data_IF_721511137082
#
_entry.id   IF_721511137082
#
_cell.length_a   1.000
_cell.length_b   1.000
_cell.length_c   1.000
_cell.angle_alpha   90.00
_cell.angle_beta   90.00
_cell.angle_gamma   90.00
#
_symmetry.space_group_name_H-M   'P 1'
#
loop_
_entity.id
_entity.type
_entity.pdbx_description
1 polymer ?
#
# COMPACT_ATOMS: atom_id res chain seq x y z
N UNK A 1 -18.39 -74.48 14.32
CA UNK A 1 -18.34 -73.77 15.94
C UNK A 1 -16.94 -74.72 16.58
N UNK A 2 -15.87 -74.63 16.27
CA UNK A 2 -14.40 -75.15 16.26
C UNK A 2 -13.17 -74.02 16.01
N UNK A 3 -13.59 -73.17 15.43
CA UNK A 3 -12.55 -71.69 14.97
C UNK A 3 -13.21 -70.61 15.48
N UNK A 4 -14.04 -70.64 16.10
CA UNK A 4 -14.83 -69.16 17.50
C UNK A 4 -13.79 -69.09 18.54
N UNK A 5 -13.44 -70.82 19.45
CA UNK A 5 -13.03 -70.59 20.77
C UNK A 5 -11.55 -70.66 20.61
N UNK A 6 -10.94 -70.57 19.80
CA UNK A 6 -9.49 -70.36 19.70
C UNK A 6 -9.41 -68.69 19.59
N UNK A 7 -10.33 -67.85 19.18
CA UNK A 7 -9.91 -66.31 19.14
C UNK A 7 -10.31 -65.81 20.41
N UNK A 8 -10.74 -66.26 21.29
CA UNK A 8 -11.81 -65.81 22.59
C UNK A 8 -10.90 -65.74 23.72
N UNK A 9 -10.13 -67.02 23.40
CA UNK A 9 -8.93 -67.43 24.78
C UNK A 9 -7.36 -66.95 25.04
N UNK A 10 -7.03 -65.98 23.82
CA UNK A 10 -5.15 -65.76 23.45
C UNK A 10 -5.60 -63.85 23.74
N UNK A 11 -6.58 -63.44 23.89
CA UNK A 11 -6.90 -61.76 24.18
C UNK A 11 -6.81 -61.58 25.30
N UNK A 12 -7.31 -61.98 26.27
CA UNK A 12 -7.39 -61.70 27.64
C UNK A 12 -5.95 -61.89 28.71
N UNK A 13 -5.40 -62.70 27.87
CA UNK A 13 -3.90 -62.99 28.61
C UNK A 13 -2.40 -62.46 27.98
N UNK A 14 -3.20 -60.83 27.23
CA UNK A 14 -2.50 -60.16 27.30
C UNK A 14 -2.66 -59.03 28.21
N UNK A 15 -2.30 -59.38 29.78
CA UNK A 15 -1.51 -58.51 30.88
C UNK A 15 -1.84 -57.36 30.51
N UNK A 16 -2.21 -56.19 30.67
CA UNK A 16 -2.45 -56.08 32.31
C UNK A 16 -1.30 -56.04 33.33
N UNK A 17 -0.47 -55.07 33.03
CA UNK A 17 0.39 -54.71 33.95
C UNK A 17 0.74 -52.89 33.69
N UNK A 18 0.39 -52.11 34.71
CA UNK A 18 1.56 -51.46 35.18
C UNK A 18 1.03 -49.26 34.81
N UNK A 19 0.04 -48.73 35.54
CA UNK A 19 0.86 -47.46 35.93
C UNK A 19 0.78 -46.86 34.62
N UNK A 20 0.51 -46.26 33.76
CA UNK A 20 1.12 -44.93 33.22
C UNK A 20 -0.07 -44.32 33.82
N UNK A 21 -0.30 -43.20 35.09
CA UNK A 21 -0.28 -41.88 34.93
C UNK A 21 -0.28 -40.85 34.06
N UNK A 22 -1.09 -40.32 33.39
CA UNK A 22 -1.35 -39.94 32.48
C UNK A 22 -1.17 -38.17 33.65
N UNK A 23 -0.33 -37.80 33.71
CA UNK A 23 0.35 -36.40 34.28
C UNK A 23 -0.38 -35.54 33.07
N UNK A 24 -1.84 -35.26 33.50
CA UNK A 24 -1.82 -33.94 32.73
C UNK A 24 -1.47 -32.67 33.33
N UNK A 25 -0.24 -33.05 32.97
CA UNK A 25 0.68 -31.34 33.27
C UNK A 25 -0.09 -30.32 31.83
N UNK A 26 -0.64 -29.72 32.37
CA UNK A 26 -1.35 -28.62 31.88
C UNK A 26 -0.30 -27.51 31.70
N UNK A 27 0.66 -27.48 31.19
CA UNK A 27 1.72 -26.28 30.51
C UNK A 27 2.07 -26.71 29.28
N UNK A 28 1.89 -27.50 28.68
CA UNK A 28 2.14 -27.59 27.05
C UNK A 28 0.93 -27.01 26.02
N UNK A 29 -0.53 -26.92 26.49
CA UNK A 29 -1.39 -26.56 25.99
C UNK A 29 -2.08 -25.50 26.60
N UNK A 30 -1.59 -24.60 27.57
CA UNK A 30 -1.71 -23.47 27.36
C UNK A 30 -0.64 -22.63 27.10
N UNK A 31 0.29 -23.17 26.74
CA UNK A 31 1.21 -21.83 25.88
C UNK A 31 0.72 -21.75 24.54
N UNK A 32 -0.14 -22.54 23.78
CA UNK A 32 -0.43 -22.31 22.54
C UNK A 32 -2.10 -21.74 22.52
N UNK A 33 -2.29 -21.14 23.76
CA UNK A 33 -3.34 -20.20 24.13
C UNK A 33 -2.89 -18.84 24.69
N UNK A 34 -1.60 -18.80 24.41
CA UNK A 34 -0.23 -16.89 24.40
C UNK A 34 -1.22 -17.04 23.35
N UNK A 35 -2.37 -16.34 22.53
CA UNK A 35 -2.55 -15.36 22.00
C UNK A 35 -1.90 -15.30 20.35
N UNK A 36 -1.57 -15.93 19.23
CA UNK A 36 -1.36 -15.65 18.24
C UNK A 36 -2.06 -13.84 18.19
N UNK A 37 -1.64 -12.91 19.19
CA UNK A 37 -2.27 -11.50 18.74
C UNK A 37 -1.89 -11.07 17.27
N UNK A 38 -3.44 -11.30 16.28
CA UNK A 38 -3.19 -10.94 14.77
C UNK A 38 -2.33 -9.93 15.18
N UNK A 39 -0.97 -9.69 15.03
CA UNK A 39 -0.08 -8.46 14.39
C UNK A 39 -0.32 -7.56 13.66
N UNK A 40 -0.25 -6.57 13.92
CA UNK A 40 -0.77 -5.79 12.05
C UNK A 40 0.41 -5.98 11.34
N UNK A 41 0.41 -6.63 10.21
CA UNK A 41 1.54 -6.62 9.63
C UNK A 41 2.69 -5.70 9.35
N UNK A 42 3.87 -6.63 9.70
CA UNK A 42 4.85 -5.41 10.01
C UNK A 42 5.24 -4.98 8.48
N UNK A 43 5.01 -5.01 7.22
CA UNK A 43 5.03 -4.68 5.85
C UNK A 43 3.87 -3.31 5.44
N UNK A 44 3.10 -3.23 6.63
CA UNK A 44 1.35 -2.37 6.75
C UNK A 44 2.57 -1.37 6.91
N UNK A 45 3.58 -1.18 7.67
CA UNK A 45 4.09 -0.41 8.85
C UNK A 45 5.38 0.88 7.50
N UNK A 46 5.63 0.11 6.91
CA UNK A 46 7.12 0.41 5.82
C UNK A 46 6.33 0.60 4.58
N UNK A 47 5.24 0.01 4.56
CA UNK A 47 4.77 0.48 3.00
C UNK A 47 4.11 2.05 3.23
N UNK A 48 3.25 2.08 4.57
CA UNK A 48 2.92 3.26 5.11
C UNK A 48 3.96 4.43 5.11
N UNK A 49 4.60 4.13 5.81
CA UNK A 49 5.45 5.32 5.76
C UNK A 49 6.57 5.81 4.69
N UNK A 50 7.20 4.46 4.36
CA UNK A 50 7.50 4.80 2.84
C UNK A 50 6.61 5.86 1.91
N UNK A 51 5.25 5.57 1.79
CA UNK A 51 4.57 6.48 1.01
C UNK A 51 4.02 7.99 1.41
N UNK A 52 4.07 7.84 2.69
CA UNK A 52 4.05 8.90 3.63
C UNK A 52 5.08 9.94 3.13
N UNK A 53 6.52 9.63 3.49
CA UNK A 53 7.60 10.34 3.12
C UNK A 53 7.66 10.73 1.41
N UNK A 54 7.37 9.21 0.57
CA UNK A 54 7.48 9.47 -1.27
C UNK A 54 6.32 10.79 -1.46
N UNK A 55 5.17 10.66 -0.59
CA UNK A 55 4.01 11.26 -1.33
C UNK A 55 3.95 13.02 -0.97
N UNK A 56 5.03 12.75 0.28
CA UNK A 56 5.07 14.44 1.39
C UNK A 56 5.87 15.62 -0.44
N UNK A 57 6.67 14.26 -0.86
CA UNK A 57 7.85 15.27 -1.82
C UNK A 57 6.81 15.82 -2.74
N UNK A 58 5.71 15.14 -3.53
CA UNK A 58 4.59 15.69 -4.59
C UNK A 58 3.58 17.10 -4.13
N UNK A 59 3.33 16.43 -2.79
CA UNK A 59 2.56 17.74 -2.25
C UNK A 59 3.53 19.10 -1.77
N UNK A 60 4.71 18.84 -1.25
CA UNK A 60 5.47 19.78 -1.22
C UNK A 60 5.85 21.15 -2.54
N UNK A 61 6.25 19.77 -3.76
CA UNK A 61 6.64 20.33 -4.98
C UNK A 61 5.26 21.36 -5.46
N UNK A 62 3.74 20.71 -5.29
CA UNK A 62 2.77 21.41 -6.21
C UNK A 62 2.76 22.79 -4.57
N UNK A 63 2.94 22.61 -3.87
CA UNK A 63 2.66 24.03 -2.77
C UNK A 63 3.45 24.97 -3.23
N UNK A 64 4.79 24.59 -3.46
CA UNK A 64 5.86 25.57 -3.86
C UNK A 64 5.91 25.62 -5.42
N UNK A 65 5.23 25.28 -6.07
CA UNK A 65 4.77 25.61 -7.11
C UNK A 65 3.99 27.07 -7.82
N UNK A 66 2.84 26.27 -6.87
CA UNK A 66 1.49 27.66 -6.89
C UNK A 66 1.91 28.68 -5.92
N UNK A 67 2.73 28.31 -4.34
CA UNK A 67 2.85 29.66 -4.41
C UNK A 67 4.03 30.53 -4.69
N UNK A 68 4.94 30.21 -5.07
CA UNK A 68 6.48 30.21 -5.89
C UNK A 68 6.24 30.08 -7.20
N UNK A 69 5.09 30.40 -8.36
CA UNK A 69 5.10 29.96 -9.63
C UNK A 69 6.30 30.77 -10.55
N UNK A 70 6.67 32.14 -10.22
CA UNK A 70 8.15 32.57 -10.92
C UNK A 70 9.71 31.96 -10.54
N UNK A 71 9.54 31.41 -9.27
CA UNK A 71 11.30 31.06 -8.12
C UNK A 71 11.40 29.54 -8.29
N UNK A 72 10.06 28.83 -7.71
CA UNK A 72 10.79 27.72 -7.12
C UNK A 72 10.73 26.68 -8.92
N UNK A 73 10.44 26.74 -9.52
CA UNK A 73 10.53 26.14 -10.83
C UNK A 73 11.81 26.15 -11.32
N UNK A 74 12.75 27.72 -11.72
CA UNK A 74 13.80 27.64 -11.91
C UNK A 74 14.98 27.63 -10.86
N UNK A 75 14.33 27.39 -9.51
CA UNK A 75 15.27 26.74 -8.40
C UNK A 75 15.37 25.32 -8.66
N UNK A 76 14.46 24.20 -9.12
CA UNK A 76 14.75 23.40 -9.35
C UNK A 76 15.46 23.00 -10.47
N UNK A 77 15.86 23.92 -11.51
CA UNK A 77 16.46 23.74 -12.91
C UNK A 77 15.65 23.77 -14.05
N UNK A 78 14.48 23.74 -13.73
CA UNK A 78 13.56 24.27 -15.05
C UNK A 78 13.90 25.27 -15.98
N UNK A 79 13.61 24.74 -17.09
CA UNK A 79 14.09 26.10 -17.75
C UNK A 79 12.81 26.99 -18.16
N UNK A 80 12.97 28.11 -18.75
CA UNK A 80 12.14 29.18 -19.17
C UNK A 80 10.64 28.90 -20.08
N UNK A 81 11.00 27.91 -21.15
CA UNK A 81 10.23 27.43 -22.06
C UNK A 81 9.24 26.45 -20.90
N UNK A 82 9.82 25.64 -20.12
CA UNK A 82 9.27 24.64 -19.34
C UNK A 82 8.10 25.72 -18.31
N UNK A 83 8.72 26.13 -17.89
CA UNK A 83 7.88 27.65 -16.88
C UNK A 83 6.68 28.03 -17.41
N UNK A 84 7.05 29.12 -18.32
CA UNK A 84 6.33 29.31 -19.52
C UNK A 84 4.61 28.24 -19.35
N UNK A 85 5.30 27.18 -19.98
CA UNK A 85 3.66 26.13 -20.14
C UNK A 85 3.42 25.86 -18.68
N UNK A 86 4.25 25.72 -17.81
CA UNK A 86 3.79 25.74 -16.78
C UNK A 86 2.41 26.09 -15.99
N UNK A 87 2.77 28.06 -15.83
CA UNK A 87 2.18 29.13 -15.81
C UNK A 87 0.81 29.40 -16.76
N UNK A 88 0.63 28.58 -17.73
CA UNK A 88 -0.08 28.64 -18.69
C UNK A 88 -1.01 27.39 -18.82
N UNK A 89 -1.31 26.92 -17.36
CA UNK A 89 -1.68 25.54 -17.18
C UNK A 89 -3.05 25.98 -16.63
N UNK A 90 -4.56 25.80 -17.27
CA UNK A 90 -5.66 25.79 -16.93
C UNK A 90 -6.20 25.84 -15.32
N UNK A 91 -6.83 26.27 -14.75
CA UNK A 91 -7.30 25.93 -13.27
C UNK A 91 -7.79 24.86 -13.00
N UNK A 92 -8.44 24.09 -13.64
CA UNK A 92 -8.96 22.85 -13.55
C UNK A 92 -7.90 21.76 -13.13
N UNK A 93 -6.94 21.94 -14.78
CA UNK A 93 -6.03 21.08 -14.65
C UNK A 93 -4.87 20.68 -13.42
N UNK A 94 -4.97 22.07 -12.93
CA UNK A 94 -4.32 22.50 -11.51
C UNK A 94 -4.92 21.82 -10.11
N UNK A 95 -6.43 21.55 -10.38
CA UNK A 95 -6.89 21.10 -9.74
C UNK A 95 -6.85 19.55 -9.55
N UNK A 96 -7.14 19.09 -10.60
CA UNK A 96 -6.49 17.31 -10.87
C UNK A 96 -5.02 16.94 -10.36
N UNK A 97 -4.16 17.82 -10.80
CA UNK A 97 -2.86 17.62 -9.77
C UNK A 97 -2.67 17.86 -8.17
N UNK A 98 -3.71 18.82 -7.38
CA UNK A 98 -4.02 18.34 -6.28
C UNK A 98 -4.51 17.62 -6.00
N UNK A 99 -5.38 17.10 -6.54
CA UNK A 99 -6.38 15.67 -6.37
C UNK A 99 -5.63 14.71 -6.47
N UNK A 100 -4.13 14.60 -7.30
CA UNK A 100 -3.60 13.69 -7.06
C UNK A 100 -2.47 13.27 -6.43
N UNK A 101 -1.93 14.30 -6.10
CA UNK A 101 -0.87 14.75 -4.76
C UNK A 101 -1.40 14.48 -3.64
N UNK A 102 -2.65 15.05 -3.28
CA UNK A 102 -3.10 15.22 -1.62
C UNK A 102 -3.54 14.02 -1.92
N UNK A 103 -4.01 13.27 -2.60
CA UNK A 103 -5.05 12.18 -2.52
C UNK A 103 -3.82 10.92 -2.00
N UNK A 104 -2.83 11.13 -2.99
CA UNK A 104 -2.07 9.53 -2.40
C UNK A 104 -1.40 9.86 -0.91
N UNK A 105 -0.83 11.70 -0.74
CA UNK A 105 -0.68 11.54 0.70
C UNK A 105 -1.98 11.04 1.30
N UNK A 106 -2.87 11.59 1.24
CA UNK A 106 -4.12 11.25 2.54
C UNK A 106 -3.91 9.54 2.30
N UNK A 107 -4.41 8.83 1.20
CA UNK A 107 -4.20 7.62 1.36
C UNK A 107 -2.94 6.75 2.05
N UNK A 108 -1.77 7.15 1.61
CA UNK A 108 -0.76 6.86 2.96
C UNK A 108 -0.91 6.84 4.57
N UNK A 109 -1.70 8.23 4.37
CA UNK A 109 -1.90 8.54 5.97
C UNK A 109 -2.95 7.48 6.45
N UNK A 110 -4.01 7.48 5.68
CA UNK A 110 -4.85 6.68 5.94
C UNK A 110 -4.59 5.21 6.01
N UNK A 111 -3.42 4.10 5.28
CA UNK A 111 -3.49 3.32 5.46
C UNK A 111 -2.46 2.96 6.64
N UNK A 112 -1.37 3.81 7.05
CA UNK A 112 -1.16 4.37 8.22
C UNK A 112 -2.13 3.59 8.99
N UNK A 113 -3.22 4.53 9.66
CA UNK A 113 -4.48 4.72 10.29
C UNK A 113 -5.09 3.40 10.32
N UNK A 114 -5.04 2.49 8.86
CA UNK A 114 -5.86 0.97 8.99
C UNK A 114 -6.51 1.62 8.73
N UNK A 115 -7.34 2.34 7.62
CA UNK A 115 -8.55 2.86 7.21
C UNK A 115 -9.08 2.26 5.90
N UNK A 116 -9.81 1.74 5.71
CA UNK A 116 -10.76 1.50 4.54
C UNK A 116 -10.93 2.66 3.60
N UNK A 117 -10.70 4.02 3.95
CA UNK A 117 -11.18 4.97 3.51
C UNK A 117 -9.22 5.42 2.53
N UNK A 118 -8.51 4.74 2.82
CA UNK A 118 -7.57 4.78 2.03
C UNK A 118 -7.90 4.57 0.40
N UNK A 119 -8.13 3.65 0.07
CA UNK A 119 -8.83 3.42 -0.97
C UNK A 119 -9.06 4.39 -1.84
N UNK A 120 -10.44 4.45 -1.60
CA UNK A 120 -11.10 5.92 -2.10
C UNK A 120 -9.52 7.12 -2.56
N UNK A 121 -9.23 7.61 -1.31
CA UNK A 121 -8.29 8.43 -1.24
C UNK A 121 -7.37 8.18 -2.76
N UNK A 122 -6.69 6.88 -2.33
CA UNK A 122 -5.68 6.24 -3.56
C UNK A 122 -6.24 6.16 -4.97
N UNK A 123 -7.75 6.33 -5.46
CA UNK A 123 -8.50 6.38 -6.27
C UNK A 123 -8.56 7.61 -6.83
N UNK A 124 -9.05 8.27 -5.94
CA UNK A 124 -9.12 10.00 -6.26
C UNK A 124 -7.61 10.50 -6.81
N UNK A 125 -6.88 10.28 -6.39
CA UNK A 125 -4.94 10.48 -6.20
C UNK A 125 -5.33 9.78 -8.41
N UNK A 126 -5.32 8.28 -8.33
CA UNK A 126 -4.99 7.90 -9.40
C UNK A 126 -6.18 8.74 -10.53
N UNK A 127 -7.52 9.14 -10.34
CA UNK A 127 -7.90 9.89 -11.59
C UNK A 127 -7.48 11.32 -11.35
N UNK A 128 -7.31 12.17 -10.44
CA UNK A 128 -6.34 12.91 -10.26
C UNK A 128 -4.94 13.18 -11.69
N UNK A 129 -4.14 11.84 -11.48
CA UNK A 129 -2.70 11.86 -11.91
C UNK A 129 -3.23 11.61 -13.63
N UNK A 130 -4.11 10.54 -14.09
CA UNK A 130 -4.57 10.34 -15.49
C UNK A 130 -4.96 11.56 -15.91
N UNK A 131 -5.86 12.49 -15.54
CA UNK A 131 -6.41 13.62 -15.61
C UNK A 131 -5.26 15.14 -16.06
N UNK A 132 -4.31 14.96 -15.22
CA UNK A 132 -3.16 15.64 -15.44
C UNK A 132 -2.21 15.64 -16.27
N UNK A 133 -1.97 14.14 -15.82
CA UNK A 133 -0.62 13.58 -16.63
C UNK A 133 -1.01 13.33 -18.52
N UNK A 134 -2.98 12.58 -18.49
CA UNK A 134 -3.04 12.33 -19.63
C UNK A 134 -3.31 13.90 -20.92
N UNK A 135 -4.01 15.18 -19.99
CA UNK A 135 -3.86 16.06 -20.61
C UNK A 135 -2.61 16.35 -21.41
N UNK A 136 -1.72 16.44 -20.25
CA UNK A 136 -0.04 16.88 -21.02
C UNK A 136 0.31 15.86 -22.15
N UNK A 137 0.14 14.71 -22.21
CA UNK A 137 0.31 14.22 -22.93
C UNK A 137 -0.56 13.74 -24.37
N UNK A 138 -1.54 14.21 -24.46
CA UNK A 138 -2.54 13.70 -25.63
C UNK A 138 -2.89 15.55 -25.92
N UNK A 139 -2.14 16.33 -25.22
CA UNK A 139 -2.19 18.18 -25.60
C UNK A 139 -1.56 19.15 -26.49
N UNK A 140 -0.34 17.48 -26.53
CA UNK A 140 0.75 18.25 -27.60
C UNK A 140 1.32 19.49 -27.94
N UNK A 141 1.20 20.45 -26.73
CA UNK A 141 1.51 21.60 -26.31
C UNK A 141 2.88 21.50 -25.63
N UNK A 142 2.74 20.43 -24.93
CA UNK A 142 4.48 19.95 -24.05
C UNK A 142 4.84 20.43 -24.64
N UNK A 143 6.56 21.15 -24.49
CA UNK A 143 7.43 21.63 -25.25
C UNK A 143 8.42 20.09 -25.16
N UNK A 144 9.40 20.23 -26.15
CA UNK A 144 10.38 18.69 -26.38
C UNK A 144 11.33 18.96 -24.46
N UNK A 145 11.78 20.17 -24.15
CA UNK A 145 12.04 20.36 -23.22
C UNK A 145 11.06 19.38 -21.84
N UNK A 146 10.25 19.45 -21.45
CA UNK A 146 9.63 19.08 -20.65
C UNK A 146 9.52 17.48 -20.31
N UNK A 147 9.63 16.65 -21.65
CA UNK A 147 10.12 15.68 -22.04
C UNK A 147 11.55 15.04 -22.08
N UNK A 148 11.98 15.17 -21.32
CA UNK A 148 13.13 14.75 -21.10
C UNK A 148 13.72 13.35 -20.44
N UNK A 149 14.41 12.41 -20.40
CA UNK A 149 14.27 11.16 -20.16
C UNK A 149 14.17 10.89 -18.39
N UNK A 150 14.69 12.12 -17.97
CA UNK A 150 14.63 12.28 -16.07
C UNK A 150 13.26 12.29 -15.83
N UNK A 151 12.57 12.90 -16.79
CA UNK A 151 11.21 13.66 -16.46
C UNK A 151 10.31 12.19 -16.72
N UNK A 152 10.26 11.30 -17.57
CA UNK A 152 9.72 10.51 -18.05
C UNK A 152 9.94 9.66 -17.03
N UNK A 153 11.30 9.04 -16.80
CA UNK A 153 11.61 8.40 -15.55
C UNK A 153 10.57 8.37 -14.21
N UNK A 154 10.67 9.60 -13.71
CA UNK A 154 10.41 10.14 -12.66
C UNK A 154 8.62 10.06 -12.45
N UNK A 155 8.04 10.64 -13.67
CA UNK A 155 6.41 10.18 -14.20
C UNK A 155 5.97 8.56 -14.02
N UNK A 156 6.86 7.85 -14.65
CA UNK A 156 6.49 6.38 -14.66
C UNK A 156 7.01 5.62 -13.01
N UNK A 157 7.58 6.16 -12.51
CA UNK A 157 7.80 6.01 -10.70
C UNK A 157 6.64 6.50 -10.28
N UNK A 158 6.43 7.68 -10.57
CA UNK A 158 4.84 8.28 -9.84
C UNK A 158 3.90 7.51 -10.09
N UNK A 159 3.41 6.74 -11.62
CA UNK A 159 2.59 6.05 -11.68
C UNK A 159 2.34 4.28 -11.22
N UNK A 160 3.73 4.15 -11.48
CA UNK A 160 4.15 2.70 -10.86
C UNK A 160 3.67 3.01 -9.17
N UNK A 161 3.99 3.50 -8.62
CA UNK A 161 3.94 4.25 -7.04
C UNK A 161 2.67 3.90 -6.19
N UNK A 162 2.00 4.50 -7.65
CA UNK A 162 0.34 4.94 -7.19
C UNK A 162 -0.63 4.02 -7.00
N UNK A 163 -0.30 3.16 -8.37
CA UNK A 163 -1.31 1.90 -8.67
C UNK A 163 -0.28 0.92 -7.87
N UNK A 164 0.48 0.47 -7.49
CA UNK A 164 1.16 0.03 -6.39
C UNK A 164 -0.03 -0.05 -5.11
N UNK A 165 0.42 1.04 -4.54
CA UNK A 165 -0.19 1.82 -3.17
C UNK A 165 -1.87 1.25 -3.53
N UNK A 166 -2.70 1.67 -4.24
CA UNK A 166 -3.61 1.62 -4.29
C UNK A 166 -4.32 -0.21 -4.41
N UNK A 167 -3.34 -0.74 -5.07
CA UNK A 167 -3.49 -2.36 -5.36
C UNK A 167 -3.37 -2.89 -3.71
N UNK A 168 -2.38 -2.10 -3.23
CA UNK A 168 -2.32 -2.95 -1.87
C UNK A 168 -3.08 -2.30 -0.83
N UNK A 169 -3.47 -0.93 -1.11
CA UNK A 169 -4.49 -0.92 -0.19
C UNK A 169 -6.24 -1.69 -0.05
N UNK A 170 -6.25 -2.18 -1.64
CA UNK A 170 -7.38 -3.17 -1.86
C UNK A 170 -7.05 -4.77 -1.26
N UNK A 171 -5.58 -5.22 -1.36
CA UNK A 171 -5.38 -6.10 -1.03
C UNK A 171 -5.29 -6.16 0.66
N UNK A 172 -4.92 -5.36 1.82
CA UNK A 172 -4.95 -4.89 3.00
C UNK A 172 -6.57 -4.86 3.61
N UNK A 173 -7.37 -4.34 2.70
CA UNK A 173 -8.85 -4.42 3.09
C UNK A 173 -8.91 -6.20 2.54
N UNK A 174 -9.12 -6.50 1.79
CA UNK A 174 -9.12 -7.86 1.40
C UNK A 174 -8.89 -9.13 2.72
N UNK A 175 -7.48 -8.80 2.98
CA UNK A 175 -7.14 -9.03 4.15
C UNK A 175 -7.59 -9.12 5.47
N UNK A 176 -8.46 -7.81 5.60
CA UNK A 176 -9.52 -8.21 7.14
C UNK A 176 -8.74 -6.80 8.05
N UNK A 177 -7.25 -6.05 7.39
CA UNK A 177 -6.32 -5.33 8.19
C UNK A 177 -7.02 -4.07 8.06
N UNK A 178 -7.69 -3.37 6.92
CA UNK A 178 -7.84 -2.47 7.17
C UNK A 178 -9.47 -2.35 7.59
N UNK A 179 -10.06 -1.40 8.24
CA UNK A 179 -10.99 -1.14 8.81
C UNK A 179 -12.73 0.03 8.36
#
# INVERSE_FOLDING_TARGET
MLLESALSRRFDDALGHGTLSCDITGRGAMDNLVAASSRTPAHLWAVGVVGVLWNSFGCVDYTLSKLYPATYPASVGMDAEAQAYMQAFPAWLTVFWALGVWGSLAGSILLLLRSRHAIPAFAVSLAGLIVSQGFEYLSGYAPESVHTTAVIATSAVIWTALVFQLWYAIRMKTAGVLR
#
